data_IF_463756247264
#
_entry.id   IF_463756247264
#
_cell.length_a   1.000
_cell.length_b   1.000
_cell.length_c   1.000
_cell.angle_alpha   90.00
_cell.angle_beta   90.00
_cell.angle_gamma   90.00
#
_symmetry.space_group_name_H-M   'P 1'
#
loop_
_entity.id
_entity.type
_entity.pdbx_description
1 polymer ?
#
# COMPACT_ATOMS: atom_id res chain seq x y z
N UNK A 1 -10.91 -4.65 0.00
CA UNK A 1 -9.61 -4.23 0.15
C UNK A 1 -8.79 -3.23 1.32
N UNK A 2 -9.86 -3.46 2.08
CA UNK A 2 -9.30 -2.80 3.67
C UNK A 2 -7.99 -3.80 3.60
N UNK A 3 -8.17 -5.47 3.65
CA UNK A 3 -6.87 -6.48 4.17
C UNK A 3 -5.67 -5.88 3.39
N UNK A 4 -6.11 -5.40 2.19
CA UNK A 4 -5.00 -5.45 1.64
C UNK A 4 -4.56 -4.21 1.72
N UNK A 5 -4.89 -3.11 2.10
CA UNK A 5 -4.38 -1.70 2.65
C UNK A 5 -3.57 -2.42 4.22
N UNK A 6 -4.25 -3.33 4.93
CA UNK A 6 -3.53 -3.35 5.99
C UNK A 6 -2.43 -3.95 5.96
N UNK A 7 -2.04 -4.99 4.70
CA UNK A 7 -0.71 -5.93 4.74
C UNK A 7 0.04 -5.17 3.96
N UNK A 8 -0.27 -4.21 3.28
CA UNK A 8 0.64 -3.09 2.43
C UNK A 8 1.27 -1.85 3.75
N UNK A 9 0.49 -1.79 4.85
CA UNK A 9 1.08 -1.39 5.74
C UNK A 9 2.04 -1.73 7.13
N UNK A 10 1.81 -2.88 6.87
CA UNK A 10 3.00 -3.91 7.64
C UNK A 10 3.62 -4.42 7.04
N UNK A 11 3.66 -4.06 5.12
CA UNK A 11 5.20 -4.46 4.47
C UNK A 11 5.80 -3.10 4.69
N UNK A 12 5.44 -2.30 5.06
CA UNK A 12 5.52 -0.74 4.39
C UNK A 12 6.68 -0.83 6.15
N UNK A 13 6.07 -1.18 7.09
CA UNK A 13 6.83 -1.21 8.76
C UNK A 13 7.98 -2.38 8.63
N UNK A 14 7.72 -3.41 8.10
CA UNK A 14 8.43 -4.03 7.85
C UNK A 14 9.93 -3.35 7.21
N UNK A 15 9.37 -3.09 6.32
CA UNK A 15 10.85 -2.70 5.15
C UNK A 15 11.83 -1.05 6.15
N UNK A 16 10.75 -0.44 7.03
CA UNK A 16 11.52 0.53 7.38
C UNK A 16 12.34 0.15 8.56
N UNK A 17 11.95 -1.63 9.40
CA UNK A 17 13.16 -2.03 10.34
C UNK A 17 14.26 -2.99 9.56
N UNK A 18 14.02 -2.91 8.00
CA UNK A 18 14.99 -3.48 7.76
C UNK A 18 16.08 -3.11 7.63
N UNK A 19 17.56 -3.63 7.00
CA UNK A 19 18.33 -2.90 6.97
C UNK A 19 18.86 -2.05 5.86
N UNK A 20 19.20 -1.26 5.65
CA UNK A 20 19.33 -0.59 3.93
C UNK A 20 19.97 -1.38 3.46
N UNK A 21 19.59 -1.66 2.00
CA UNK A 21 20.63 -2.13 1.14
C UNK A 21 21.53 -1.42 0.14
N UNK A 22 22.55 -1.46 -0.59
CA UNK A 22 23.32 -0.48 -1.30
C UNK A 22 22.41 -0.46 -2.84
N UNK A 23 22.02 -1.22 -3.02
CA UNK A 23 20.99 -0.96 -4.47
C UNK A 23 19.99 -0.13 -4.57
N UNK A 24 19.63 0.46 -3.10
CA UNK A 24 18.66 1.16 -2.90
C UNK A 24 16.99 0.27 -3.10
N UNK A 25 16.93 -1.11 -3.36
CA UNK A 25 16.07 -1.77 -3.10
C UNK A 25 14.88 -1.54 -2.65
N UNK A 26 15.15 -1.40 -0.97
CA UNK A 26 14.63 -1.27 -0.02
C UNK A 26 13.68 -0.18 -0.19
N UNK A 27 14.33 0.97 -0.65
CA UNK A 27 13.69 2.42 -0.56
C UNK A 27 12.84 2.61 -1.94
N UNK A 28 13.20 1.99 -3.18
CA UNK A 28 12.30 1.59 -3.91
C UNK A 28 10.82 1.01 -3.80
N UNK A 29 11.31 -0.35 -3.15
CA UNK A 29 9.79 -0.81 -2.65
C UNK A 29 9.35 -0.48 -1.46
N UNK A 30 9.55 0.78 -0.58
CA UNK A 30 8.75 1.52 -0.16
C UNK A 30 8.34 2.17 -1.02
N UNK A 31 8.47 3.13 -1.77
CA UNK A 31 7.79 3.76 -2.82
C UNK A 31 6.49 3.24 -3.28
N UNK A 32 7.11 1.88 -3.73
CA UNK A 32 6.46 1.31 -4.80
C UNK A 32 4.98 0.84 -3.98
N UNK A 33 4.98 0.30 -2.65
CA UNK A 33 4.30 0.49 -1.57
C UNK A 33 3.46 1.49 -1.49
N UNK A 34 3.86 2.32 -1.05
CA UNK A 34 3.24 3.78 -0.92
C UNK A 34 2.48 4.04 -2.27
N UNK A 35 2.70 4.21 -3.65
CA UNK A 35 2.01 4.26 -4.36
C UNK A 35 1.02 3.14 -4.55
N UNK A 36 0.72 2.02 -4.11
CA UNK A 36 0.00 0.83 -4.05
C UNK A 36 -0.99 1.13 -3.07
N UNK A 37 -0.72 1.49 -1.52
CA UNK A 37 -1.64 2.11 -0.75
C UNK A 37 -2.45 3.02 -1.51
N UNK A 38 -1.66 4.36 -1.72
CA UNK A 38 -2.56 5.13 -2.92
C UNK A 38 -3.82 4.69 -3.22
N UNK A 39 -3.34 3.57 -4.41
CA UNK A 39 -4.30 3.07 -5.73
C UNK A 39 -5.49 2.54 -4.54
N UNK A 40 -5.30 1.55 -2.94
CA UNK A 40 -5.93 0.72 -2.80
C UNK A 40 -7.16 1.63 -1.95
N UNK A 41 -6.58 3.14 -1.65
CA UNK A 41 -7.24 3.81 -0.89
C UNK A 41 -8.01 4.17 -1.63
N UNK A 42 -7.97 4.85 -3.11
CA UNK A 42 -8.88 5.29 -4.21
C UNK A 42 -9.97 4.74 -4.58
N UNK A 43 -9.28 3.33 -4.13
CA UNK A 43 -10.44 1.99 -4.48
C UNK A 43 -11.59 2.18 -3.37
N UNK A 44 -11.18 1.93 -2.46
CA UNK A 44 -11.95 2.42 -1.34
C UNK A 44 -12.62 3.17 -1.24
N UNK A 45 -11.88 4.47 -1.49
CA UNK A 45 -12.96 5.90 -1.41
C UNK A 45 -14.09 6.11 -2.75
N UNK A 46 -13.79 5.14 -4.20
CA UNK A 46 -14.24 5.07 -5.36
C UNK A 46 -15.48 4.05 -4.56
N UNK A 47 -15.89 2.92 -4.10
CA UNK A 47 -16.87 1.96 -3.62
C UNK A 47 -17.95 2.76 -2.82
N UNK A 48 -17.05 3.57 -1.87
CA UNK A 48 -18.03 4.12 -1.20
C UNK A 48 -18.66 5.01 -1.46
N UNK A 49 -17.95 6.05 -2.49
CA UNK A 49 -18.58 7.25 -2.97
C UNK A 49 -19.73 6.59 -4.22
N UNK A 50 -19.73 5.95 -4.73
CA UNK A 50 -20.34 4.71 -5.56
C UNK A 50 -21.79 3.95 -5.24
N UNK A 51 -21.52 3.34 -4.18
CA UNK A 51 -22.72 2.52 -3.82
C UNK A 51 -21.93 1.64 -3.11
N UNK A 52 -22.19 0.75 -2.51
CA UNK A 52 -22.16 -0.79 -2.16
C UNK A 52 -21.66 -1.75 -3.28
N UNK A 53 -20.61 -1.64 -3.28
CA UNK A 53 -19.93 -2.33 -4.24
C UNK A 53 -20.53 -2.93 -5.22
N UNK A 54 -20.85 -1.85 -5.80
CA UNK A 54 -22.28 -2.58 -7.18
C UNK A 54 -21.24 -2.56 -8.50
N UNK A 55 -20.01 -3.25 -7.98
CA UNK A 55 -19.61 -3.70 -9.26
C UNK A 55 -18.80 -4.84 -9.49
#
# INVERSE_FOLDING_TARGET
MERALSALGAAMQSLQAATPNKGGHRERAMRLIEHAMGEVQAGIDFASQHGSGGY
#
